data_IF_332282891112
#
_entry.id   IF_332282891112
#
_cell.length_a   1.000
_cell.length_b   1.000
_cell.length_c   1.000
_cell.angle_alpha   90.00
_cell.angle_beta   90.00
_cell.angle_gamma   90.00
#
_symmetry.space_group_name_H-M   'P 1'
#
loop_
_entity.id
_entity.type
_entity.pdbx_description
1 polymer ?
#
# COMPACT_ATOMS: atom_id res chain seq x y z
N UNK A 1 -1.74 -13.34 0.85
CA UNK A 1 -0.77 -12.75 -0.36
C UNK A 1 -0.98 -10.90 -0.57
N UNK A 2 -0.21 -10.12 -0.11
CA UNK A 2 -0.12 -8.67 -0.45
C UNK A 2 0.58 -8.46 -1.69
N UNK A 3 0.29 -8.18 -2.63
CA UNK A 3 1.17 -7.32 -3.60
C UNK A 3 1.05 -6.01 -3.48
N UNK A 4 2.23 -5.25 -4.09
CA UNK A 4 2.05 -3.77 -3.82
C UNK A 4 3.24 -3.29 -4.45
N UNK A 5 2.64 -1.99 -4.68
CA UNK A 5 3.13 -1.16 -6.43
C UNK A 5 3.37 0.33 -5.73
N UNK A 6 4.48 1.08 -6.57
CA UNK A 6 4.64 2.47 -6.47
C UNK A 6 3.76 3.04 -7.43
N UNK A 7 3.14 4.30 -7.66
CA UNK A 7 2.57 5.04 -8.55
C UNK A 7 3.32 5.20 -9.63
N UNK A 8 3.96 5.86 -8.94
CA UNK A 8 5.42 6.45 -9.98
C UNK A 8 6.86 5.53 -10.16
N UNK A 9 6.34 4.30 -10.32
CA UNK A 9 7.41 3.36 -10.57
C UNK A 9 7.65 3.88 -12.03
N UNK A 10 8.92 4.09 -12.83
CA UNK A 10 9.40 4.94 -14.08
C UNK A 10 9.57 3.23 -15.07
N UNK A 11 10.08 2.13 -14.27
CA UNK A 11 9.90 0.70 -15.16
C UNK A 11 8.58 -0.13 -15.20
N UNK A 12 7.99 -0.70 -14.87
CA UNK A 12 6.97 -1.35 -14.48
C UNK A 12 5.14 -0.17 -14.16
N UNK A 13 4.74 -0.26 -15.38
CA UNK A 13 3.40 0.51 -15.16
C UNK A 13 2.71 -0.42 -13.95
N UNK A 14 2.28 1.10 -13.16
CA UNK A 14 1.85 0.62 -11.87
C UNK A 14 -0.25 -0.24 -12.11
N UNK A 15 -0.74 0.08 -13.79
CA UNK A 15 -1.95 -0.15 -13.80
C UNK A 15 -1.67 -1.55 -13.90
N UNK A 16 -0.54 -2.59 -14.29
CA UNK A 16 -0.51 -3.64 -14.73
C UNK A 16 -0.43 -4.35 -13.00
N UNK A 17 -0.41 -3.95 -11.98
CA UNK A 17 -0.67 -4.51 -10.76
C UNK A 17 -2.32 -4.87 -10.06
N UNK A 18 -2.60 -3.18 -10.98
CA UNK A 18 -4.08 -3.21 -10.43
C UNK A 18 -5.23 -4.47 -11.46
N UNK A 19 -4.72 -4.58 -12.87
CA UNK A 19 -5.37 -5.18 -13.64
C UNK A 19 -5.28 -6.94 -13.39
N UNK A 20 -3.94 -7.17 -13.02
CA UNK A 20 -3.65 -8.74 -12.66
C UNK A 20 -4.31 -8.80 -11.24
N UNK A 21 -4.25 -8.07 -10.54
CA UNK A 21 -4.89 -8.53 -9.09
C UNK A 21 -6.00 -8.73 -9.29
N UNK A 22 -7.14 -7.78 -9.92
CA UNK A 22 -8.43 -7.83 -10.48
C UNK A 22 -8.57 -8.93 -11.60
N UNK A 23 -8.13 -9.24 -12.14
CA UNK A 23 -8.25 -10.70 -13.10
C UNK A 23 -8.14 -11.83 -11.80
N UNK A 24 -6.62 -12.12 -11.25
CA UNK A 24 -7.02 -13.27 -10.69
C UNK A 24 -7.80 -13.31 -9.79
N UNK A 25 -8.23 -11.97 -8.99
CA UNK A 25 -9.91 -12.20 -8.12
C UNK A 25 -10.87 -12.82 -8.93
N UNK A 26 -11.28 -11.96 -10.06
CA UNK A 26 -12.40 -12.97 -10.78
C UNK A 26 -11.96 -14.08 -11.28
N UNK A 27 -10.89 -14.32 -10.96
CA UNK A 27 -11.27 -16.05 -12.11
C UNK A 27 -11.02 -16.63 -11.05
N UNK A 28 -10.50 -16.84 -9.68
CA UNK A 28 -10.63 -17.67 -8.57
C UNK A 28 -11.17 -17.17 -7.44
N UNK A 29 -11.70 -16.39 -7.46
CA UNK A 29 -12.73 -16.57 -6.32
C UNK A 29 -14.66 -16.03 -6.96
N UNK A 30 -14.58 -15.23 -8.08
CA UNK A 30 -15.88 -14.91 -8.41
C UNK A 30 -15.83 -14.02 -9.31
N UNK A 31 -16.10 -13.99 -10.47
CA UNK A 31 -16.53 -12.80 -11.85
C UNK A 31 -17.07 -11.67 -11.01
N UNK A 32 -17.48 -11.46 -10.25
CA UNK A 32 -18.26 -10.08 -9.70
C UNK A 32 -17.59 -9.92 -8.52
N UNK A 33 -16.10 -10.18 -7.77
CA UNK A 33 -16.01 -10.31 -6.76
C UNK A 33 -14.83 -9.21 -7.09
N UNK A 34 -14.93 -8.17 -5.79
CA UNK A 34 -13.68 -7.18 -5.72
C UNK A 34 -12.81 -7.55 -5.32
N UNK A 35 -11.39 -6.66 -5.08
CA UNK A 35 -10.38 -6.78 -4.94
C UNK A 35 -10.34 -6.80 -3.20
N UNK A 36 -11.14 -5.82 -2.90
CA UNK A 36 -11.53 -5.64 -1.53
C UNK A 36 -12.11 -6.81 -0.92
N UNK A 37 -12.84 -7.36 -1.41
CA UNK A 37 -13.93 -8.64 -1.21
C UNK A 37 -13.32 -9.69 -1.22
N UNK A 38 -11.40 -9.77 -1.46
CA UNK A 38 -10.87 -10.99 -1.96
C UNK A 38 -10.00 -11.51 -0.44
N UNK A 39 -10.34 -12.30 0.10
CA UNK A 39 -9.32 -12.75 1.42
C UNK A 39 -8.56 -13.21 1.24
N UNK A 40 -8.01 -13.52 0.08
CA UNK A 40 -6.45 -13.95 -0.32
C UNK A 40 -5.25 -13.22 -0.64
N UNK A 41 -5.97 -12.17 -1.50
CA UNK A 41 -5.02 -11.33 -1.93
C UNK A 41 -5.23 -10.14 -1.79
N UNK A 42 -4.29 -9.22 -1.13
CA UNK A 42 -4.63 -7.96 -1.06
C UNK A 42 -3.69 -7.32 -1.89
N UNK A 43 -4.03 -5.64 -2.32
CA UNK A 43 -3.04 -5.05 -3.15
C UNK A 43 -3.02 -3.62 -2.49
N UNK A 44 -1.45 -3.20 -2.66
CA UNK A 44 -1.72 -1.91 -1.97
C UNK A 44 -0.50 -1.14 -2.81
N UNK A 45 -1.22 0.46 -2.79
CA UNK A 45 -0.99 1.19 -4.30
C UNK A 45 0.19 2.06 -3.20
N UNK A 46 1.33 2.31 -3.85
CA UNK A 46 2.30 3.74 -2.91
C UNK A 46 1.95 4.58 -3.72
N UNK A 47 1.66 5.93 -2.99
CA UNK A 47 1.65 6.96 -3.93
C UNK A 47 3.03 7.47 -3.91
N UNK A 48 3.50 8.05 -5.16
CA UNK A 48 4.86 8.49 -5.38
C UNK A 48 5.93 7.71 -4.57
N UNK A 49 5.34 6.31 -4.64
CA UNK A 49 6.82 5.55 -4.61
C UNK A 49 7.07 5.10 -6.55
N UNK A 50 8.36 4.52 -6.35
CA UNK A 50 9.21 4.18 -7.44
C UNK A 50 9.25 2.35 -7.31
N UNK A 51 10.09 2.14 -8.72
CA UNK A 51 10.50 0.70 -8.61
C UNK A 51 11.03 0.29 -7.39
N UNK A 52 10.20 -0.58 -6.48
CA UNK A 52 10.53 -1.18 -5.60
C UNK A 52 10.84 -0.65 -4.63
N UNK A 53 10.87 0.89 -4.16
CA UNK A 53 10.90 1.71 -3.26
C UNK A 53 10.78 3.32 -3.35
N UNK A 54 11.79 4.26 -3.54
CA UNK A 54 11.09 5.67 -3.42
C UNK A 54 11.73 6.07 -4.81
N UNK A 55 10.98 6.54 -5.51
CA UNK A 55 11.29 7.30 -6.84
C UNK A 55 12.07 8.75 -6.50
N UNK A 56 13.61 8.87 -5.90
CA UNK A 56 14.41 9.37 -5.42
C UNK A 56 14.47 10.57 -6.08
N UNK A 57 14.01 10.60 -7.35
CA UNK A 57 14.98 11.96 -8.35
C UNK A 57 13.16 12.86 -8.79
N UNK A 58 12.07 12.23 -8.42
CA UNK A 58 10.55 13.16 -8.56
C UNK A 58 10.20 13.16 -6.88
N UNK A 59 10.36 12.12 -6.01
CA UNK A 59 9.49 11.79 -4.95
C UNK A 59 10.52 11.43 -3.64
N UNK A 60 11.37 12.35 -3.39
CA UNK A 60 12.64 12.16 -2.09
C UNK A 60 12.28 11.93 -0.61
N UNK A 61 11.09 13.09 -0.43
CA UNK A 61 10.44 13.15 1.16
C UNK A 61 9.15 11.65 0.95
N UNK A 62 8.74 10.72 -0.26
CA UNK A 62 8.00 9.46 0.27
C UNK A 62 8.96 8.73 0.61
N UNK A 63 8.05 7.62 2.05
CA UNK A 63 8.73 6.64 2.54
C UNK A 63 9.44 5.57 1.73
N UNK A 64 10.41 5.20 1.90
CA UNK A 64 10.68 4.02 0.57
C UNK A 64 10.81 2.63 1.37
N UNK A 65 10.12 2.59 2.31
CA UNK A 65 10.57 1.14 3.10
C UNK A 65 9.08 0.98 3.55
N UNK A 66 8.75 -0.36 3.95
CA UNK A 66 7.08 -0.50 4.00
C UNK A 66 6.91 -1.78 5.08
N UNK A 67 6.10 -1.65 5.52
CA UNK A 67 5.85 -3.09 7.05
C UNK A 67 5.01 -4.30 6.54
N UNK A 68 5.08 -4.63 5.03
CA UNK A 68 4.43 -5.84 4.25
C UNK A 68 4.46 -6.81 4.74
N UNK A 69 6.01 -7.34 5.31
CA UNK A 69 6.68 -8.55 5.69
C UNK A 69 5.65 -8.27 7.28
N UNK A 70 6.11 -8.19 7.91
CA UNK A 70 4.81 -7.98 9.17
C UNK A 70 3.27 -8.04 9.28
N UNK A 71 3.03 -7.10 8.32
CA UNK A 71 1.48 -6.93 7.34
C UNK A 71 1.28 -8.40 7.69
N UNK A 72 1.98 -9.57 6.50
CA UNK A 72 1.98 -10.61 6.31
C UNK A 72 1.81 -11.71 7.15
N UNK A 73 2.87 -11.69 8.28
CA UNK A 73 2.78 -12.60 9.42
C UNK A 73 1.62 -12.17 10.04
N UNK A 74 1.19 -11.12 10.61
CA UNK A 74 0.07 -11.01 11.91
C UNK A 74 -1.14 -11.66 11.03
N UNK A 75 -1.46 -11.17 9.55
CA UNK A 75 -2.16 -12.12 8.37
C UNK A 75 -2.11 -13.35 8.47
N UNK A 76 -1.23 -14.06 8.46
CA UNK A 76 -0.86 -15.43 7.87
C UNK A 76 -1.36 -16.50 9.67
N UNK A 77 -0.61 -15.68 10.61
CA UNK A 77 -0.40 -16.03 12.14
C UNK A 77 -1.22 -15.86 12.77
N UNK A 78 -2.02 -14.57 13.04
CA UNK A 78 -2.90 -14.20 14.13
C UNK A 78 -4.18 -13.77 13.01
N UNK A 79 -5.09 -14.16 11.75
CA UNK A 79 -5.81 -14.09 11.29
C UNK A 79 -5.96 -12.51 11.12
N UNK A 80 -5.29 -11.44 11.15
CA UNK A 80 -5.33 -9.84 11.37
C UNK A 80 -5.13 -9.49 10.08
N UNK A 81 -6.08 -9.28 9.10
CA UNK A 81 -5.97 -8.92 7.70
C UNK A 81 -5.60 -7.14 7.97
N UNK A 82 -4.46 -6.64 7.12
CA UNK A 82 -3.87 -5.56 6.90
C UNK A 82 -4.98 -3.95 6.79
N UNK A 83 -6.07 -4.40 7.05
CA UNK A 83 -7.57 -3.54 6.33
C UNK A 83 -7.54 -2.15 7.10
N UNK A 84 -6.56 -2.10 8.50
CA UNK A 84 -6.25 -0.74 9.42
C UNK A 84 -4.98 -0.03 8.85
N UNK A 85 -4.62 -0.96 7.80
CA UNK A 85 -3.60 -0.22 6.87
C UNK A 85 -2.04 -0.47 7.43
N UNK A 86 -0.79 -0.32 6.38
CA UNK A 86 0.46 -1.09 6.90
C UNK A 86 1.24 0.41 6.71
N UNK A 87 2.17 0.54 7.71
CA UNK A 87 3.27 1.31 8.17
C UNK A 87 4.51 1.64 7.05
N UNK A 88 4.28 2.72 6.39
CA UNK A 88 5.63 3.30 5.46
C UNK A 88 6.67 4.16 6.38
N UNK A 89 7.45 3.82 5.78
CA UNK A 89 8.59 5.02 6.74
C UNK A 89 10.44 5.13 5.77
N UNK A 90 11.01 5.80 6.35
CA UNK A 90 12.29 6.18 6.04
C UNK A 90 12.28 6.67 4.21
N UNK A 91 11.83 8.13 4.20
CA UNK A 91 12.56 9.05 3.21
C UNK A 91 13.67 9.11 2.62
N UNK A 92 14.01 9.16 1.80
CA UNK A 92 15.43 9.42 0.91
C UNK A 92 15.84 10.81 1.57
N UNK A 93 15.06 11.73 1.43
CA UNK A 93 16.03 13.00 1.91
C UNK A 93 15.91 13.11 3.67
N UNK A 94 16.06 12.17 4.14
CA UNK A 94 16.50 12.05 5.82
C UNK A 94 15.21 12.92 6.90
N UNK A 95 13.87 12.93 6.11
CA UNK A 95 12.90 13.18 7.17
C UNK A 95 12.25 12.11 7.85
N UNK A 96 12.15 12.19 9.30
CA UNK A 96 11.87 11.32 10.07
C UNK A 96 9.95 11.37 9.36
N UNK A 97 9.55 11.06 7.95
CA UNK A 97 8.19 11.50 7.56
C UNK A 97 7.87 9.49 8.02
N UNK A 98 6.44 9.25 8.43
CA UNK A 98 5.76 8.17 7.90
C UNK A 98 3.96 8.46 7.36
N UNK A 99 3.85 6.95 6.65
CA UNK A 99 2.72 7.25 5.91
C UNK A 99 2.37 6.13 6.25
N UNK A 100 0.59 6.33 6.14
CA UNK A 100 -0.52 4.82 6.28
C UNK A 100 -1.08 4.52 4.72
N UNK A 101 -0.42 3.32 4.19
CA UNK A 101 -0.50 2.45 3.12
C UNK A 101 -1.57 2.03 3.32
N UNK A 102 -2.88 1.95 2.24
CA UNK A 102 -4.22 1.32 2.56
C UNK A 102 -3.95 -0.07 1.38
N UNK A 103 -5.20 -0.89 1.85
CA UNK A 103 -5.43 -1.82 1.21
C UNK A 103 -6.38 -1.45 -0.18
N UNK A 104 -6.22 -1.62 -1.31
CA UNK A 104 -6.39 -1.20 -2.04
C UNK A 104 -8.59 -1.83 -1.89
N UNK A 105 -9.35 -0.97 -2.66
CA UNK A 105 -9.28 0.75 -3.17
C UNK A 105 -9.16 1.34 -1.97
N UNK A 106 -8.90 1.69 -0.72
CA UNK A 106 -8.83 2.75 0.27
C UNK A 106 -7.43 3.23 0.22
N UNK A 107 -8.01 4.54 0.40
CA UNK A 107 -7.08 5.29 0.64
C UNK A 107 -6.62 6.08 1.74
N UNK A 108 -5.34 6.47 2.00
CA UNK A 108 -5.05 7.08 3.63
C UNK A 108 -5.62 8.68 3.27
N UNK A 109 -6.61 8.57 4.41
CA UNK A 109 -7.05 10.01 4.46
C UNK A 109 -6.83 10.52 6.07
N UNK A 110 -5.75 11.98 5.85
CA UNK A 110 -5.54 12.76 7.00
C UNK A 110 -6.14 13.07 8.12
N UNK A 111 -6.42 12.89 9.02
CA UNK A 111 -7.41 13.31 10.09
C UNK A 111 -7.46 15.02 10.31
N UNK A 112 -8.33 15.62 10.39
CA UNK A 112 -8.23 16.89 10.49
C UNK A 112 -7.51 17.28 11.74
N UNK A 113 -6.42 18.16 11.80
CA UNK A 113 -5.48 19.18 12.67
C UNK A 113 -4.52 17.80 13.21
N UNK A 114 -4.31 17.04 12.39
CA UNK A 114 -3.65 15.80 13.00
C UNK A 114 -2.23 16.18 12.26
N UNK A 115 -0.74 15.43 13.02
CA UNK A 115 0.27 16.11 11.84
C UNK A 115 0.60 14.79 11.13
N UNK A 116 0.92 15.75 9.48
CA UNK A 116 0.93 15.21 8.42
C UNK A 116 2.23 14.04 8.36
N UNK A 117 3.06 14.18 9.10
CA UNK A 117 4.20 13.84 9.10
C UNK A 117 3.99 12.49 9.60
N UNK A 118 3.26 11.97 11.09
CA UNK A 118 2.36 10.66 11.50
C UNK A 118 1.35 9.97 10.89
N UNK A 119 1.97 8.53 10.58
CA UNK A 119 1.46 7.52 9.91
C UNK A 119 0.42 7.28 10.58
N UNK A 120 -0.24 7.61 12.18
CA UNK A 120 -1.37 7.43 12.83
C UNK A 120 -2.42 8.48 13.00
N UNK A 121 -2.24 9.53 11.94
CA UNK A 121 -2.85 10.61 12.03
C UNK A 121 -3.63 10.37 10.82
N UNK A 122 -3.42 9.45 9.94
CA UNK A 122 -4.33 8.83 8.48
C UNK A 122 -5.25 7.71 9.16
N UNK A 123 -6.43 7.54 8.33
CA UNK A 123 -7.44 6.65 8.37
C UNK A 123 -7.10 5.75 6.95
N UNK A 124 -7.54 4.52 6.45
CA UNK A 124 -8.09 4.08 4.96
C UNK A 124 -9.68 4.08 5.28
N UNK A 125 -9.69 4.69 4.21
CA UNK A 125 -11.28 5.06 3.39
C UNK A 125 -11.33 4.95 1.84
#
# INVERSE_FOLDING_TARGET
>A
MIVYAGWADPNIAPMWSLQHVEAITRDTIGAETTIAENDFVKLVMIPGGGHCGANIAKYPYVPAQYGVSAAMVEWVENEKEPNRGIKSWGPTNGENRTRRLCTWPGVAKLKEGEDVDDWNSYVCD
#
